data_IF_858981037140
#
_entry.id   IF_858981037140
#
_cell.length_a   1.000
_cell.length_b   1.000
_cell.length_c   1.000
_cell.angle_alpha   90.00
_cell.angle_beta   90.00
_cell.angle_gamma   90.00
#
_symmetry.space_group_name_H-M   'P 1'
#
loop_
_entity.id
_entity.type
_entity.pdbx_description
1 polymer ?
#
# COMPACT_ATOMS: atom_id res chain seq x y z
N UNK A 1 -11.72 7.37 -14.59
CA UNK A 1 -11.05 6.38 -14.55
C UNK A 1 -11.31 5.47 -13.21
N UNK A 2 -10.33 5.66 -12.12
CA UNK A 2 -10.23 4.52 -11.50
C UNK A 2 -11.67 4.90 -10.42
N UNK A 3 -11.86 6.24 -10.30
CA UNK A 3 -13.54 6.62 -9.54
C UNK A 3 -14.41 6.05 -9.92
N UNK A 4 -14.86 5.71 -11.46
CA UNK A 4 -15.93 5.38 -12.00
C UNK A 4 -15.66 3.87 -12.12
N UNK A 5 -14.54 3.14 -11.85
CA UNK A 5 -14.22 1.81 -11.78
C UNK A 5 -14.86 1.24 -10.16
N UNK A 6 -14.46 2.10 -9.21
CA UNK A 6 -14.63 1.59 -7.81
C UNK A 6 -16.81 2.10 -7.71
N UNK A 7 -17.11 2.82 -8.08
CA UNK A 7 -18.71 2.88 -8.57
C UNK A 7 -19.38 1.92 -9.04
N UNK A 8 -18.28 1.32 -10.09
CA UNK A 8 -19.21 0.29 -11.12
C UNK A 8 -19.10 -0.86 -9.65
N UNK A 9 -17.84 -1.36 -9.31
CA UNK A 9 -17.28 -2.18 -7.96
C UNK A 9 -18.41 -2.25 -7.24
N UNK A 10 -19.08 -1.07 -6.49
CA UNK A 10 -20.04 -1.18 -5.15
C UNK A 10 -21.27 -1.24 -6.11
N UNK A 11 -21.67 -0.89 -6.93
CA UNK A 11 -22.88 -1.35 -7.52
C UNK A 11 -23.30 -2.98 -7.74
N UNK A 12 -21.74 -3.32 -8.19
CA UNK A 12 -21.77 -5.28 -8.52
C UNK A 12 -21.90 -5.78 -7.19
N UNK A 13 -21.01 -4.86 -6.19
CA UNK A 13 -20.90 -5.65 -4.79
C UNK A 13 -22.31 -5.96 -4.17
N UNK A 14 -23.57 -4.74 -4.21
CA UNK A 14 -24.75 -4.53 -3.69
C UNK A 14 -25.85 -5.95 -4.69
N UNK A 15 -25.42 -5.74 -6.12
CA UNK A 15 -26.52 -6.47 -6.59
C UNK A 15 -25.30 -8.32 -6.67
N UNK A 16 -24.33 -8.72 -6.23
CA UNK A 16 -23.53 -9.91 -5.86
C UNK A 16 -24.64 -10.29 -4.49
N UNK A 17 -24.64 -9.34 -3.59
CA UNK A 17 -24.99 -10.20 -2.08
C UNK A 17 -26.70 -9.99 -2.44
N UNK A 18 -27.73 -9.38 -3.26
CA UNK A 18 -28.83 -9.96 -3.78
C UNK A 18 -28.87 -11.18 -4.69
N UNK A 19 -27.42 -11.39 -5.41
CA UNK A 19 -27.80 -12.75 -6.11
C UNK A 19 -27.53 -13.87 -5.33
N UNK A 20 -26.70 -13.74 -4.09
CA UNK A 20 -25.95 -14.46 -3.23
C UNK A 20 -27.37 -14.51 -2.35
N UNK A 21 -28.60 -14.06 -2.43
CA UNK A 21 -29.50 -13.80 -0.80
C UNK A 21 -28.65 -13.57 0.60
N UNK A 22 -27.48 -12.90 0.46
CA UNK A 22 -27.02 -12.14 1.15
C UNK A 22 -28.07 -10.55 1.78
N UNK A 23 -28.38 -9.86 0.99
CA UNK A 23 -29.90 -9.24 0.81
C UNK A 23 -30.85 -9.62 0.06
N UNK A 24 -32.30 -9.45 0.65
CA UNK A 24 -33.25 -9.38 -0.11
C UNK A 24 -34.11 -8.04 -0.57
N UNK A 25 -35.18 -8.52 -1.09
CA UNK A 25 -35.84 -7.42 -1.57
C UNK A 25 -36.55 -6.48 -0.33
N UNK A 26 -36.94 -6.85 0.88
CA UNK A 26 -37.00 -6.15 1.86
C UNK A 26 -35.77 -6.01 2.49
N UNK A 27 -34.80 -6.03 3.05
CA UNK A 27 -33.91 -6.04 3.39
C UNK A 27 -32.59 -6.47 3.95
N UNK A 28 -31.61 -6.92 4.55
CA UNK A 28 -30.75 -7.49 4.89
C UNK A 28 -31.28 -9.13 5.39
N UNK A 29 -30.73 -10.30 5.05
CA UNK A 29 -31.14 -11.28 5.15
C UNK A 29 -29.71 -12.11 5.79
N UNK A 30 -28.43 -11.59 5.75
CA UNK A 30 -27.05 -12.17 6.46
C UNK A 30 -26.92 -10.70 6.58
N UNK A 31 -26.73 -10.28 8.02
CA UNK A 31 -25.80 -9.28 8.38
C UNK A 31 -24.38 -8.97 8.52
N UNK A 32 -24.29 -10.72 8.67
CA UNK A 32 -22.71 -10.96 8.93
C UNK A 32 -22.13 -10.99 7.99
N UNK A 33 -22.53 -11.72 6.93
CA UNK A 33 -21.66 -11.77 5.43
C UNK A 33 -22.12 -10.23 4.68
N UNK A 34 -23.17 -9.56 4.78
CA UNK A 34 -22.84 -8.20 4.30
C UNK A 34 -21.71 -7.39 4.53
N UNK A 35 -22.06 -7.36 6.05
CA UNK A 35 -20.83 -6.94 6.63
C UNK A 35 -19.63 -6.65 6.32
N UNK A 36 -18.89 -8.39 6.37
CA UNK A 36 -17.82 -8.52 6.11
C UNK A 36 -17.49 -8.09 3.95
N UNK A 37 -18.24 -8.22 3.78
CA UNK A 37 -18.10 -8.25 2.10
C UNK A 37 -18.18 -6.79 1.93
N UNK A 38 -18.56 -5.84 2.76
CA UNK A 38 -18.81 -4.40 2.97
C UNK A 38 -17.15 -3.74 3.06
N UNK A 39 -16.66 -4.23 4.39
CA UNK A 39 -15.55 -4.37 5.01
C UNK A 39 -14.26 -4.48 4.10
N UNK A 40 -14.32 -5.82 3.48
CA UNK A 40 -13.57 -5.92 2.61
C UNK A 40 -13.40 -5.32 1.77
N UNK A 41 -14.26 -4.83 1.16
CA UNK A 41 -14.44 -4.06 -0.23
C UNK A 41 -13.74 -2.37 0.86
N UNK A 42 -13.71 -1.63 1.26
CA UNK A 42 -14.20 -0.65 1.57
C UNK A 42 -12.92 -0.68 2.28
N UNK A 43 -11.77 -1.62 2.75
CA UNK A 43 -10.90 -1.92 2.64
C UNK A 43 -9.67 -1.99 2.21
N UNK A 44 -10.00 -2.54 0.61
CA UNK A 44 -9.35 -2.31 -0.94
C UNK A 44 -9.16 -1.44 -1.46
N UNK A 45 -10.40 -0.29 -1.03
CA UNK A 45 -10.50 1.01 -1.70
C UNK A 45 -9.57 1.81 -1.05
N UNK A 46 -9.68 2.03 0.46
CA UNK A 46 -8.59 2.77 1.13
C UNK A 46 -7.10 2.53 0.56
N UNK A 47 -6.46 1.40 0.56
CA UNK A 47 -5.13 0.70 0.17
C UNK A 47 -5.00 1.37 -0.71
N UNK A 48 -6.15 1.12 -1.99
CA UNK A 48 -5.91 1.21 -3.54
C UNK A 48 -5.56 3.00 -3.45
N UNK A 49 -6.49 4.00 -2.88
CA UNK A 49 -6.62 4.94 -3.33
C UNK A 49 -5.63 5.86 -2.08
N UNK A 50 -5.17 5.34 -1.21
CA UNK A 50 -3.88 5.82 -0.40
C UNK A 50 -2.31 5.74 -1.15
N UNK A 51 -2.22 4.26 -1.78
CA UNK A 51 -1.40 4.00 -2.68
C UNK A 51 -1.33 5.07 -3.97
N UNK A 52 -2.43 5.18 -4.68
CA UNK A 52 -2.44 5.79 -5.98
C UNK A 52 -2.35 7.38 -5.87
N UNK A 53 -2.66 7.84 -4.61
CA UNK A 53 -2.65 9.24 -4.02
C UNK A 53 -0.77 9.25 -3.70
N UNK A 54 -0.32 8.66 -2.57
CA UNK A 54 1.20 8.03 -2.80
C UNK A 54 1.79 8.65 -4.25
N UNK A 55 1.67 7.60 -4.95
CA UNK A 55 2.11 7.39 -6.39
C UNK A 55 1.90 9.23 -7.20
N UNK A 56 0.89 9.88 -6.77
CA UNK A 56 0.92 10.67 -8.16
C UNK A 56 2.14 12.05 -7.11
N UNK A 57 2.15 11.63 -6.22
CA UNK A 57 3.06 12.67 -5.43
C UNK A 57 4.54 12.60 -5.83
N UNK A 58 4.55 11.24 -6.01
CA UNK A 58 6.11 10.51 -6.11
C UNK A 58 6.98 11.88 -7.12
N UNK A 59 6.57 11.96 -8.28
CA UNK A 59 7.58 12.97 -9.38
C UNK A 59 7.64 13.87 -8.70
N UNK A 60 6.97 14.75 -8.12
CA UNK A 60 6.69 16.10 -7.44
C UNK A 60 7.85 15.79 -6.00
N UNK A 61 8.36 14.79 -5.24
CA UNK A 61 8.81 14.60 -4.42
C UNK A 61 10.40 14.26 -4.56
N UNK A 62 10.64 13.42 -6.39
CA UNK A 62 11.77 13.27 -7.01
C UNK A 62 12.27 14.32 -7.52
N UNK A 63 11.78 15.89 -7.66
CA UNK A 63 11.86 16.31 -8.47
C UNK A 63 12.64 17.51 -7.23
N UNK A 64 11.92 17.61 -5.92
CA UNK A 64 12.75 18.17 -4.78
C UNK A 64 13.19 17.31 -4.09
N UNK A 65 13.95 16.01 -3.93
CA UNK A 65 15.20 14.84 -3.60
C UNK A 65 15.98 15.93 -4.37
N UNK A 66 16.16 15.70 -6.22
CA UNK A 66 17.08 16.43 -6.96
C UNK A 66 17.74 17.92 -5.93
N UNK A 67 16.80 18.71 -6.36
CA UNK A 67 17.11 20.09 -5.43
C UNK A 67 17.61 20.18 -4.44
N UNK A 68 17.62 18.96 -2.92
CA UNK A 68 17.82 19.22 -2.12
C UNK A 68 19.34 18.46 -2.23
N UNK A 69 19.52 17.09 -3.14
CA UNK A 69 20.81 16.58 -3.10
C UNK A 69 21.98 17.54 -3.55
N UNK A 70 21.43 18.44 -4.59
CA UNK A 70 22.57 19.65 -5.14
C UNK A 70 22.63 20.71 -4.11
N UNK A 71 22.05 21.32 -3.27
CA UNK A 71 22.14 21.43 -2.44
C UNK A 71 23.10 21.37 -1.31
N UNK A 72 23.71 20.04 -1.81
CA UNK A 72 24.54 18.99 -0.48
C UNK A 72 23.43 18.60 0.75
N UNK A 73 21.99 18.28 0.75
CA UNK A 73 21.49 18.11 1.95
C UNK A 73 21.09 16.60 1.58
N UNK A 74 20.98 16.07 2.73
CA UNK A 74 20.10 14.42 2.67
C UNK A 74 18.81 14.61 2.85
N UNK A 75 18.13 13.24 2.18
CA UNK A 75 16.34 13.19 2.62
C UNK A 75 16.50 12.02 3.10
N UNK A 76 15.30 12.28 3.51
CA UNK A 76 14.70 11.25 4.28
C UNK A 76 13.05 11.25 4.47
N UNK A 77 12.44 10.11 3.52
CA UNK A 77 11.01 9.36 3.21
C UNK A 77 10.69 8.79 3.97
N UNK A 78 9.63 9.29 4.56
CA UNK A 78 8.35 8.76 5.63
C UNK A 78 7.40 7.83 4.36
N UNK A 79 7.21 6.79 4.36
CA UNK A 79 5.82 6.25 3.82
C UNK A 79 5.53 4.88 5.18
N UNK A 80 4.20 4.33 4.96
CA UNK A 80 3.94 3.63 5.37
C UNK A 80 3.34 2.41 4.66
N UNK A 81 3.14 2.31 3.71
CA UNK A 81 3.08 1.39 2.87
C UNK A 81 4.15 0.63 1.93
N UNK A 82 4.53 -0.71 1.91
CA UNK A 82 5.80 -1.45 1.35
C UNK A 82 5.24 -1.73 0.44
N UNK A 83 4.07 -2.13 -0.29
CA UNK A 83 3.28 -2.93 -1.36
C UNK A 83 4.15 -4.87 -0.59
N UNK A 84 4.74 -5.04 0.28
CA UNK A 84 4.85 -6.70 0.59
C UNK A 84 4.45 -7.61 0.64
N UNK A 85 3.21 -7.38 1.46
CA UNK A 85 2.14 -8.68 1.16
C UNK A 85 1.96 -8.83 -0.16
N UNK A 86 1.36 -8.13 -0.76
CA UNK A 86 1.11 -7.88 -2.33
C UNK A 86 2.40 -8.72 -2.90
N UNK A 87 3.70 -8.23 -3.05
CA UNK A 87 4.70 -8.63 -3.75
C UNK A 87 4.95 -10.07 -3.38
N UNK A 88 4.42 -10.72 -2.36
CA UNK A 88 5.29 -11.75 -2.01
C UNK A 88 4.14 -12.71 -2.39
N UNK A 89 2.85 -12.49 -2.57
CA UNK A 89 1.96 -13.37 -3.06
C UNK A 89 2.06 -13.25 -4.94
N UNK A 90 2.25 -12.13 -5.44
CA UNK A 90 2.81 -12.63 -6.79
C UNK A 90 4.01 -13.25 -7.23
N UNK A 91 5.07 -12.90 -6.39
CA UNK A 91 6.46 -13.65 -6.47
C UNK A 91 5.74 -15.21 -6.00
N UNK A 92 5.04 -15.43 -5.08
CA UNK A 92 4.20 -17.16 -5.12
C UNK A 92 3.98 -17.62 -6.57
N UNK A 93 3.38 -17.26 -7.21
CA UNK A 93 2.26 -17.58 -8.48
C UNK A 93 3.88 -17.58 -9.14
N UNK A 94 4.58 -17.07 -9.98
CA UNK A 94 6.00 -17.00 -10.44
C UNK A 94 7.16 -18.06 -9.87
N UNK A 95 7.63 -18.98 -10.38
CA UNK A 95 9.14 -19.87 -10.49
C UNK A 95 9.82 -18.93 -10.59
N UNK A 96 10.92 -19.59 -9.50
CA UNK A 96 11.99 -18.80 -8.83
C UNK A 96 12.82 -18.55 -10.77
N UNK A 97 12.87 -19.46 -10.99
CA UNK A 97 13.66 -19.28 -12.48
C UNK A 97 13.12 -17.61 -13.56
N UNK A 98 12.15 -17.75 -13.15
CA UNK A 98 11.77 -16.21 -13.85
C UNK A 98 11.66 -15.04 -12.91
N UNK A 99 12.18 -15.02 -11.79
CA UNK A 99 12.91 -13.93 -11.14
C UNK A 99 13.89 -13.19 -11.79
N UNK A 100 14.46 -13.53 -12.53
CA UNK A 100 15.85 -12.69 -13.35
C UNK A 100 15.18 -11.76 -14.15
N UNK A 101 14.06 -11.96 -15.03
CA UNK A 101 13.42 -10.99 -15.60
C UNK A 101 11.69 -10.94 -15.21
N UNK A 102 11.83 -9.97 -14.59
CA UNK A 102 10.40 -10.21 -13.72
C UNK A 102 9.68 -9.30 -14.71
N UNK A 103 8.33 -9.35 -14.95
CA UNK A 103 7.37 -8.55 -15.64
C UNK A 103 6.01 -8.18 -14.29
N UNK A 104 6.43 -8.25 -13.35
CA UNK A 104 5.90 -8.08 -12.42
C UNK A 104 5.89 -6.20 -12.21
N UNK A 105 4.64 -5.97 -12.54
CA UNK A 105 4.16 -4.87 -11.95
C UNK A 105 3.13 -5.14 -10.92
N UNK A 106 3.53 -4.34 -9.42
CA UNK A 106 2.74 -4.60 -8.45
C UNK A 106 2.28 -3.14 -7.93
N UNK A 107 1.04 -3.01 -9.14
CA UNK A 107 0.29 -1.76 -9.36
C UNK A 107 -0.72 -1.33 -8.11
N UNK A 108 -0.60 -0.74 -7.71
CA UNK A 108 -2.18 -0.56 -6.35
C UNK A 108 -3.45 -1.37 -6.80
N UNK A 109 -3.80 -1.47 -8.47
CA UNK A 109 -4.91 -2.03 -8.62
C UNK A 109 -5.02 -3.77 -8.39
N UNK A 110 -3.84 -3.97 -7.86
CA UNK A 110 -3.67 -5.30 -7.71
C UNK A 110 -4.33 -5.58 -6.32
N UNK A 111 -4.89 -4.65 -5.09
CA UNK A 111 -5.40 -4.99 -4.01
C UNK A 111 -6.68 -5.10 -4.32
N UNK A 112 -7.15 -4.25 -5.19
CA UNK A 112 -8.50 -4.44 -5.91
C UNK A 112 -8.92 -5.84 -5.99
N UNK A 113 -7.80 -6.53 -7.16
CA UNK A 113 -7.86 -7.48 -7.86
C UNK A 113 -8.19 -8.84 -6.71
N UNK A 114 -7.22 -8.74 -6.49
CA UNK A 114 -6.98 -9.61 -4.85
C UNK A 114 -8.53 -9.54 -3.82
N UNK A 115 -8.59 -8.55 -3.42
CA UNK A 115 -9.97 -8.21 -3.13
C UNK A 115 -11.00 -9.05 -3.23
N UNK A 116 -11.52 -8.60 -4.81
CA UNK A 116 -12.66 -9.27 -5.98
C UNK A 116 -12.23 -10.99 -5.55
N UNK A 117 -10.95 -11.67 -6.36
CA UNK A 117 -11.14 -12.67 -6.35
C UNK A 117 -11.36 -13.34 -5.10
N UNK A 118 -10.88 -12.99 -3.35
CA UNK A 118 -10.90 -13.75 -2.17
C UNK A 118 -12.10 -12.96 -1.32
N UNK A 119 -12.56 -11.71 -1.75
CA UNK A 119 -13.61 -11.47 -0.75
C UNK A 119 -14.86 -10.53 -1.25
N UNK A 120 -14.66 -11.23 -2.50
CA UNK A 120 -16.40 -10.50 -3.46
C UNK A 120 -17.23 -11.99 -3.15
N UNK A 121 -18.72 -11.35 -2.87
CA UNK A 121 -19.36 -12.31 -1.73
C UNK A 121 -19.99 -13.23 -3.02
N UNK A 122 -19.61 -14.07 -3.44
CA UNK A 122 -20.03 -15.11 -4.49
C UNK A 122 -20.42 -16.89 -3.56
N UNK A 123 -20.38 -16.51 -2.03
CA UNK A 123 -20.72 -18.17 -1.78
C UNK A 123 -23.00 -17.82 -1.92
N UNK A 124 -23.53 -18.88 -2.31
CA UNK A 124 -24.62 -18.74 -2.29
C UNK A 124 -25.23 -18.54 -0.41
N UNK A 125 -26.54 -18.70 -0.23
CA UNK A 125 -27.14 -18.59 0.67
C UNK A 125 -28.47 -18.82 0.23
N UNK A 126 -29.18 -19.72 1.48
CA UNK A 126 -30.73 -20.01 1.01
C UNK A 126 -31.62 -19.23 2.19
N UNK A 127 -32.59 -18.62 2.10
CA UNK A 127 -33.76 -17.83 2.53
C UNK A 127 -34.62 -18.90 3.80
N UNK A 128 -34.32 -18.39 4.90
CA UNK A 128 -35.57 -19.10 5.65
C UNK A 128 -35.94 -18.04 6.63
N UNK A 129 -37.10 -18.59 7.29
CA UNK A 129 -37.98 -17.92 8.62
C UNK A 129 -37.46 -18.71 9.70
N UNK A 130 -37.26 -17.59 10.56
CA UNK A 130 -37.13 -18.43 11.63
C UNK A 130 -38.71 -18.65 12.60
N UNK A 131 -38.27 -19.38 14.12
CA UNK A 131 -39.79 -19.48 14.54
C UNK A 131 -40.47 -17.93 14.95
N UNK A 132 -39.47 -17.11 15.36
CA UNK A 132 -40.19 -16.13 15.74
C UNK A 132 -40.78 -14.88 14.14
N UNK A 133 -40.89 -15.32 13.17
CA UNK A 133 -41.20 -15.06 12.25
C UNK A 133 -40.22 -13.98 11.79
N UNK A 134 -38.47 -13.82 11.16
CA UNK A 134 -37.70 -13.47 11.34
C UNK A 134 -37.03 -13.40 9.63
N UNK A 135 -37.18 -13.03 8.87
CA UNK A 135 -36.51 -13.28 7.96
C UNK A 135 -34.84 -13.63 8.05
N UNK A 136 -34.14 -14.50 7.44
CA UNK A 136 -32.95 -14.68 7.53
C UNK A 136 -32.15 -15.39 6.15
N UNK A 137 -30.64 -15.46 5.89
CA UNK A 137 -30.54 -16.48 5.16
C UNK A 137 -29.55 -17.21 5.34
N UNK A 138 -28.83 -18.55 5.37
CA UNK A 138 -27.89 -19.25 5.52
C UNK A 138 -27.08 -19.82 4.32
N UNK A 139 -25.57 -20.31 5.00
CA UNK A 139 -24.86 -20.35 3.89
C UNK A 139 -24.48 -21.79 2.98
N UNK A 140 -25.00 -22.03 1.83
CA UNK A 140 -25.59 -23.40 1.18
C UNK A 140 -24.24 -24.17 1.04
N UNK A 141 -23.97 -25.26 1.25
CA UNK A 141 -23.13 -26.62 1.23
C UNK A 141 -23.43 -27.71 0.42
N UNK A 142 -22.52 -27.90 -0.28
CA UNK A 142 -22.78 -29.59 -1.03
C UNK A 142 -21.19 -30.23 -1.15
N UNK A 143 -21.47 -31.54 -0.73
CA UNK A 143 -20.38 -31.95 -0.51
C UNK A 143 -19.21 -31.67 0.90
N UNK A 144 -19.87 -30.98 1.48
CA UNK A 144 -18.94 -30.41 2.77
C UNK A 144 -17.93 -28.53 1.75
N UNK A 145 -18.45 -28.80 0.27
CA UNK A 145 -17.94 -27.39 -0.30
C UNK A 145 -18.99 -26.33 -0.31
N UNK A 146 -18.65 -25.10 -0.55
CA UNK A 146 -20.13 -23.98 -0.28
C UNK A 146 -20.15 -23.78 -1.48
N UNK A 147 -21.44 -23.60 -1.56
CA UNK A 147 -22.31 -23.71 -2.90
C UNK A 147 -22.01 -22.21 -3.88
N UNK A 148 -21.26 -21.52 -4.84
CA UNK A 148 -21.41 -20.48 -5.22
C UNK A 148 -22.49 -19.93 -5.88
N UNK A 149 -23.24 -18.65 -5.98
CA UNK A 149 -23.94 -18.05 -6.67
C UNK A 149 -23.56 -17.85 -8.18
N UNK A 150 -23.61 -18.39 -9.70
CA UNK A 150 -23.44 -18.15 -11.14
C UNK A 150 -23.28 -17.20 -11.52
N UNK A 151 -24.30 -16.17 -10.69
CA UNK A 151 -24.35 -14.47 -11.10
C UNK A 151 -23.27 -13.52 -10.59
N UNK A 152 -23.23 -13.98 -9.35
CA UNK A 152 -22.30 -13.02 -7.98
C UNK A 152 -20.90 -13.77 -9.12
N UNK A 153 -20.28 -14.90 -9.27
CA UNK A 153 -19.15 -15.30 -10.25
C UNK A 153 -18.79 -14.64 -11.28
N UNK A 154 -19.84 -14.38 -12.42
CA UNK A 154 -20.10 -14.07 -13.40
C UNK A 154 -19.81 -12.22 -13.17
N UNK A 155 -20.48 -11.71 -12.54
CA UNK A 155 -20.00 -10.32 -12.05
C UNK A 155 -18.50 -10.19 -11.44
N UNK A 156 -17.87 -11.26 -10.29
CA UNK A 156 -16.89 -10.96 -10.02
C UNK A 156 -15.86 -10.57 -11.44
N UNK A 157 -15.77 -11.70 -12.38
CA UNK A 157 -15.31 -12.03 -13.35
C UNK A 157 -14.89 -11.28 -14.41
N UNK A 158 -16.63 -10.33 -14.82
CA UNK A 158 -16.62 -8.73 -15.60
C UNK A 158 -15.63 -8.02 -14.89
N UNK A 159 -15.40 -7.83 -13.71
CA UNK A 159 -15.25 -7.01 -12.74
C UNK A 159 -13.61 -6.64 -12.95
N UNK A 160 -13.27 -8.07 -12.36
CA UNK A 160 -11.57 -8.49 -12.73
C UNK A 160 -11.09 -7.62 -13.86
N UNK A 161 -11.68 -8.29 -15.01
CA UNK A 161 -11.32 -7.82 -16.58
C UNK A 161 -11.18 -6.38 -16.42
N UNK A 162 -12.27 -5.89 -16.36
CA UNK A 162 -12.37 -4.51 -16.25
C UNK A 162 -11.09 -3.71 -15.85
N UNK A 163 -10.82 -3.97 -14.14
CA UNK A 163 -9.35 -3.39 -13.62
C UNK A 163 -8.32 -3.72 -14.15
N UNK A 164 -8.14 -5.14 -14.58
CA UNK A 164 -7.07 -5.56 -15.60
C UNK A 164 -6.65 -4.87 -16.71
N UNK A 165 -7.62 -3.95 -17.31
CA UNK A 165 -7.77 -3.36 -18.58
C UNK A 165 -6.79 -2.07 -18.28
N UNK A 166 -7.29 -1.38 -16.79
CA UNK A 166 -7.01 0.05 -16.27
C UNK A 166 -5.22 -0.03 -16.40
N UNK A 167 -4.79 1.24 -16.87
CA UNK A 167 -3.33 1.34 -16.66
C UNK A 167 -2.58 1.70 -15.26
N UNK A 168 -1.79 0.53 -15.22
CA UNK A 168 -0.78 0.40 -13.95
C UNK A 168 -0.01 1.76 -13.19
N UNK A 169 -0.39 1.70 -12.15
CA UNK A 169 0.05 2.77 -11.03
C UNK A 169 1.36 2.49 -10.21
N UNK A 170 2.68 2.62 -10.80
CA UNK A 170 3.71 2.34 -10.15
C UNK A 170 4.06 3.02 -8.70
N UNK A 171 4.48 1.57 -7.77
CA UNK A 171 4.68 2.06 -6.43
C UNK A 171 5.63 3.09 -6.09
N UNK A 172 5.23 4.17 -5.20
CA UNK A 172 6.69 4.95 -4.79
C UNK A 172 7.84 4.70 -4.08
N UNK A 173 7.59 3.71 -3.39
CA UNK A 173 8.97 3.70 -3.12
C UNK A 173 9.97 2.46 -4.44
N UNK A 174 9.10 1.85 -4.88
CA UNK A 174 9.95 1.33 -6.37
C UNK A 174 10.45 2.25 -7.00
N UNK A 175 9.29 3.08 -7.62
CA UNK A 175 9.96 4.33 -8.31
C UNK A 175 10.94 5.44 -7.63
N UNK A 176 11.11 5.59 -6.57
CA UNK A 176 12.21 5.93 -5.57
C UNK A 176 13.57 5.67 -6.16
N UNK A 177 13.07 3.90 -5.73
CA UNK A 177 14.59 3.33 -5.56
C UNK A 177 14.95 2.38 -7.07
N UNK A 178 14.15 3.11 -7.96
CA UNK A 178 14.35 2.70 -9.74
C UNK A 178 15.38 4.05 -10.23
N UNK A 179 14.46 5.30 -9.62
CA UNK A 179 14.82 6.77 -10.18
C UNK A 179 16.72 6.95 -9.16
N UNK A 180 16.88 6.78 -8.09
CA UNK A 180 17.75 7.23 -7.56
C UNK A 180 19.26 5.81 -7.42
N UNK A 181 18.44 4.66 -7.62
CA UNK A 181 19.35 3.46 -7.40
C UNK A 181 19.64 3.30 -6.13
N UNK A 182 19.85 1.64 -5.83
CA UNK A 182 20.32 1.39 -4.59
C UNK A 182 21.60 1.76 -3.91
N UNK A 183 22.26 2.15 -4.54
CA UNK A 183 23.58 2.62 -4.25
C UNK A 183 23.32 4.07 -3.84
N UNK A 184 22.22 4.88 -3.54
CA UNK A 184 22.02 5.89 -3.73
C UNK A 184 21.24 5.72 -2.30
N UNK A 185 20.10 5.08 -2.43
CA UNK A 185 19.11 4.72 -1.74
C UNK A 185 19.06 3.81 -0.30
N UNK A 186 19.19 3.98 0.87
CA UNK A 186 19.17 3.25 1.77
C UNK A 186 17.59 2.76 2.25
N UNK A 187 16.97 1.74 2.20
CA UNK A 187 15.66 1.22 2.55
C UNK A 187 15.78 0.78 4.04
N UNK A 188 14.73 1.00 4.82
CA UNK A 188 15.00 0.82 6.34
C UNK A 188 13.14 0.49 6.08
N UNK A 189 12.89 -0.74 5.52
CA UNK A 189 11.45 -1.39 5.23
C UNK A 189 11.48 -2.13 6.30
N UNK A 190 9.71 -3.12 6.22
CA UNK A 190 9.72 -4.17 6.52
C UNK A 190 9.79 -5.40 5.47
N UNK A 191 10.11 -4.77 3.81
CA UNK A 191 10.29 -5.63 2.45
C UNK A 191 11.23 -7.09 3.14
N UNK A 192 11.00 -7.95 2.68
CA UNK A 192 11.85 -9.09 2.73
C UNK A 192 12.21 -9.23 1.27
N UNK A 193 11.71 -8.38 0.15
CA UNK A 193 12.29 -8.58 -1.29
C UNK A 193 11.85 -7.47 -2.02
N UNK A 194 12.68 -6.59 -2.98
CA UNK A 194 12.65 -5.51 -3.81
C UNK A 194 12.67 -5.94 -5.25
N UNK A 195 12.27 -5.21 -6.65
CA UNK A 195 12.31 -5.06 -8.02
C UNK A 195 13.04 -4.00 -8.23
N UNK A 196 14.77 -4.29 -8.55
CA UNK A 196 15.49 -3.33 -9.25
C UNK A 196 15.11 -3.25 -10.91
N UNK A 197 16.16 -2.41 -10.90
CA UNK A 197 16.84 -2.51 -12.19
C UNK A 197 18.11 -2.66 -12.22
N UNK A 198 18.78 -3.74 -13.13
CA UNK A 198 19.94 -4.49 -13.64
C UNK A 198 19.59 -4.00 -14.90
N UNK A 199 20.72 -2.89 -15.60
CA UNK A 199 20.73 -3.13 -17.05
C UNK A 199 19.01 -2.82 -17.64
N UNK A 200 18.76 -3.32 -18.80
CA UNK A 200 17.42 -3.27 -19.21
C UNK A 200 16.00 -4.15 -18.46
N UNK A 201 16.85 -4.82 -17.36
CA UNK A 201 16.23 -6.35 -16.94
C UNK A 201 15.41 -5.80 -15.22
N UNK A 202 14.22 -6.32 -15.21
CA UNK A 202 13.79 -5.83 -13.69
C UNK A 202 13.83 -6.91 -13.28
N UNK A 203 14.76 -7.32 -12.13
CA UNK A 203 15.22 -8.33 -11.05
C UNK A 203 14.44 -8.43 -9.48
N UNK A 204 14.29 -9.75 -9.26
CA UNK A 204 13.83 -9.73 -7.49
C UNK A 204 14.77 -9.74 -6.75
N UNK A 205 15.14 -9.24 -6.04
CA UNK A 205 16.30 -8.97 -4.75
C UNK A 205 16.03 -9.76 -3.95
N UNK A 206 16.86 -10.19 -3.03
CA UNK A 206 16.44 -10.50 -1.22
C UNK A 206 17.18 -9.87 -0.43
N UNK A 207 16.00 -9.51 0.29
CA UNK A 207 16.50 -8.22 1.34
C UNK A 207 17.09 -9.29 2.61
N UNK A 208 18.38 -9.25 3.06
CA UNK A 208 18.69 -9.90 4.20
C UNK A 208 17.69 -9.44 5.82
N UNK A 209 17.53 -10.08 6.55
CA UNK A 209 16.90 -9.64 8.16
C UNK A 209 17.69 -7.96 8.54
N UNK A 210 19.09 -8.52 8.38
CA UNK A 210 20.10 -7.53 8.53
C UNK A 210 20.35 -6.71 7.52
N UNK A 211 19.38 -6.31 6.48
CA UNK A 211 19.89 -5.01 5.52
C UNK A 211 19.61 -4.20 5.78
N UNK A 212 18.18 -3.54 7.07
CA UNK A 212 17.92 -2.48 7.76
C UNK A 212 19.16 -1.88 8.38
N UNK A 213 19.97 -2.66 9.49
CA UNK A 213 20.90 -1.93 9.80
C UNK A 213 22.19 -1.46 9.39
N UNK A 214 22.25 -2.10 8.00
CA UNK A 214 23.71 -2.03 6.82
C UNK A 214 23.15 -0.54 6.22
N UNK A 215 21.68 -0.40 5.53
CA UNK A 215 20.98 0.42 5.17
C UNK A 215 21.02 1.78 5.89
N UNK A 216 20.77 1.67 7.06
CA UNK A 216 20.95 2.85 8.07
C UNK A 216 22.28 3.63 8.72
N UNK A 217 23.14 2.27 8.63
CA UNK A 217 24.58 2.84 8.72
C UNK A 217 25.24 3.22 7.48
N UNK A 218 24.93 3.14 6.48
CA UNK A 218 25.42 3.81 4.77
C UNK A 218 24.55 5.26 4.88
N UNK A 219 23.41 5.46 5.40
CA UNK A 219 23.26 6.59 5.34
C UNK A 219 23.70 7.42 6.75
N UNK A 220 23.88 7.03 7.52
CA UNK A 220 24.45 7.61 8.75
C UNK A 220 26.11 7.84 8.12
N UNK A 221 26.77 7.34 7.39
CA UNK A 221 28.51 7.32 7.27
C UNK A 221 28.67 8.28 5.85
N UNK A 222 27.44 8.49 5.13
CA UNK A 222 27.39 9.38 3.78
C UNK A 222 27.97 8.65 2.83
N UNK A 223 27.52 7.47 3.04
CA UNK A 223 27.65 6.75 1.81
C UNK A 223 26.32 6.78 0.83
N UNK A 224 25.13 6.59 1.60
CA UNK A 224 23.75 6.92 0.89
C UNK A 224 23.61 8.11 1.36
N UNK A 225 22.50 8.93 0.47
CA UNK A 225 22.45 10.03 0.76
C UNK A 225 20.54 9.98 0.74
N UNK A 226 19.99 9.52 0.36
CA UNK A 226 18.75 9.17 0.60
C UNK A 226 18.23 7.96 1.54
N UNK A 227 17.39 8.43 2.30
CA UNK A 227 16.57 7.20 3.35
C UNK A 227 15.03 7.22 3.06
N UNK A 228 14.57 5.92 2.90
CA UNK A 228 13.60 5.79 3.06
C UNK A 228 13.02 4.35 3.96
N UNK A 229 11.97 4.89 4.87
CA UNK A 229 11.76 4.34 5.89
C UNK A 229 10.28 4.21 6.08
N UNK A 230 9.41 3.38 6.76
CA UNK A 230 8.31 2.86 7.33
C UNK A 230 8.41 2.23 8.32
N UNK A 231 7.13 2.18 9.32
CA UNK A 231 7.08 1.99 10.74
C UNK A 231 7.62 0.84 11.14
N UNK A 232 7.51 -0.43 10.48
CA UNK A 232 8.09 -2.05 10.44
C UNK A 232 9.00 -2.01 10.51
N UNK A 233 10.17 -1.03 9.52
CA UNK A 233 11.33 -1.26 9.13
C UNK A 233 12.22 -0.37 10.12
N UNK A 234 11.74 0.78 10.70
CA UNK A 234 12.11 1.93 11.57
C UNK A 234 12.25 2.03 12.95
N UNK A 235 11.62 0.89 13.56
CA UNK A 235 11.03 0.69 14.99
C UNK A 235 12.56 0.47 16.05
N UNK A 236 12.87 1.73 16.61
CA UNK A 236 13.45 2.21 17.60
C UNK A 236 15.21 2.95 16.48
N UNK A 237 15.36 3.12 15.49
CA UNK A 237 16.00 3.62 14.59
C UNK A 237 15.86 5.46 15.01
N UNK A 238 16.95 6.48 14.72
CA UNK A 238 16.79 7.65 14.22
C UNK A 238 18.09 7.46 13.10
N UNK A 239 17.70 8.76 12.45
CA UNK A 239 18.12 8.96 11.44
C UNK A 239 18.50 10.88 11.73
N UNK A 240 18.72 11.03 12.55
CA UNK A 240 18.83 12.92 12.95
C UNK A 240 19.90 12.89 12.34
N UNK A 241 20.52 14.48 12.19
CA UNK A 241 22.05 14.74 12.05
C UNK A 241 23.09 14.68 13.22
N UNK A 242 23.62 13.63 13.82
CA UNK A 242 23.86 13.18 15.19
C UNK A 242 25.49 13.95 14.64
N UNK A 243 25.78 14.50 15.69
CA UNK A 243 27.15 15.10 15.73
C UNK A 243 28.68 14.02 16.22
N UNK A 244 27.99 12.93 16.19
CA UNK A 244 29.02 11.66 16.39
C UNK A 244 29.05 11.11 14.57
N UNK A 245 28.09 11.11 14.54
CA UNK A 245 27.69 10.52 12.67
C UNK A 245 28.75 11.08 11.55
N UNK A 246 29.09 10.46 10.51
CA UNK A 246 29.88 11.22 9.68
C UNK A 246 28.90 12.43 8.26
N UNK A 247 27.63 11.54 8.23
CA UNK A 247 26.75 12.33 7.82
C UNK A 247 25.83 13.17 8.56
N UNK A 248 26.06 14.70 8.94
CA UNK A 248 25.70 15.59 9.30
C UNK A 248 25.24 16.92 8.66
N UNK A 249 24.92 16.31 7.19
CA UNK A 249 24.18 16.81 5.99
C UNK A 249 22.59 17.38 6.53
N UNK A 250 21.97 18.64 6.58
CA UNK A 250 20.66 19.26 6.59
C UNK A 250 19.97 17.96 6.01
N UNK A 251 18.93 17.43 7.60
CA UNK A 251 17.96 16.60 7.09
C UNK A 251 16.48 17.03 6.52
N UNK A 252 16.63 17.17 5.10
CA UNK A 252 15.19 17.23 4.52
C UNK A 252 14.33 16.04 4.85
N UNK A 253 12.94 16.33 5.55
CA UNK A 253 12.12 14.97 5.90
C UNK A 253 11.01 14.97 5.25
N UNK A 254 10.47 14.08 4.14
CA UNK A 254 9.75 14.26 3.59
C UNK A 254 8.84 13.13 4.47
N UNK A 255 7.58 13.91 4.54
CA UNK A 255 6.10 12.94 4.78
C UNK A 255 5.15 12.62 3.66
N UNK A 256 6.11 11.98 3.04
CA UNK A 256 4.89 11.17 1.82
C UNK A 256 3.73 10.48 1.92
N UNK A 257 3.17 9.86 3.28
CA UNK A 257 2.62 8.74 3.42
C UNK A 257 2.48 9.41 4.94
N UNK A 258 1.09 9.97 5.37
CA UNK A 258 1.44 10.33 6.80
C UNK A 258 0.31 9.13 7.47
N UNK A 259 -0.40 7.92 6.99
CA UNK A 259 -0.82 7.08 7.34
C UNK A 259 -2.24 7.55 8.17
N UNK A 260 -3.07 6.59 8.82
CA UNK A 260 -4.32 7.35 9.38
C UNK A 260 -3.82 7.49 10.60
N UNK A 261 -3.19 7.55 11.19
CA UNK A 261 -2.73 8.13 12.98
C UNK A 261 -1.43 9.07 12.99
N UNK A 262 -2.23 10.07 13.36
CA UNK A 262 -1.77 11.49 13.76
C UNK A 262 -0.14 11.12 14.46
N UNK A 263 -0.08 10.12 15.34
CA UNK A 263 0.53 9.99 16.44
C UNK A 263 1.81 8.87 16.06
N UNK A 264 1.32 8.32 15.29
CA UNK A 264 2.68 7.66 14.09
C UNK A 264 3.10 8.18 13.35
N UNK A 265 2.66 9.27 12.43
CA UNK A 265 3.16 10.36 11.55
C UNK A 265 4.13 11.19 12.69
N UNK A 266 3.81 11.70 13.20
CA UNK A 266 4.96 12.61 14.33
C UNK A 266 5.75 11.69 15.03
N UNK A 267 6.00 10.67 15.46
CA UNK A 267 6.58 9.48 15.93
C UNK A 267 7.79 9.08 14.55
N UNK A 268 7.45 8.95 13.30
CA UNK A 268 8.02 9.22 12.22
C UNK A 268 8.99 10.39 12.13
N UNK A 269 8.48 11.68 12.09
CA UNK A 269 9.04 12.67 12.20
C UNK A 269 10.14 13.53 12.90
N UNK A 270 9.71 12.51 14.87
CA UNK A 270 10.65 12.46 15.60
C UNK A 270 12.23 11.78 15.66
N UNK A 271 11.99 10.88 14.07
CA UNK A 271 13.49 10.03 13.88
C UNK A 271 14.26 10.99 13.73
N UNK A 272 14.15 12.43 12.58
CA UNK A 272 15.38 13.06 12.04
C UNK A 272 15.51 14.43 13.21
N UNK A 273 14.74 14.67 14.35
CA UNK A 273 14.89 15.69 15.00
C UNK A 273 15.11 14.98 16.70
N UNK A 274 16.22 15.36 17.12
CA UNK A 274 16.35 14.65 18.17
C UNK A 274 17.67 15.59 18.97
N UNK A 275 17.57 15.45 20.64
CA UNK A 275 19.11 16.11 21.06
C UNK A 275 20.13 15.69 20.12
N UNK A 276 21.17 15.82 20.32
CA UNK A 276 22.83 15.68 20.07
C UNK A 276 23.12 16.02 18.33
N UNK A 277 22.37 17.12 17.80
CA UNK A 277 21.94 17.40 16.47
C UNK A 277 22.94 18.30 15.73
N UNK A 278 23.25 18.56 14.88
CA UNK A 278 23.90 19.29 14.15
C UNK A 278 23.12 20.15 13.67
N UNK A 279 22.45 20.16 13.23
CA UNK A 279 20.90 21.42 13.06
C UNK A 279 19.44 20.54 12.77
N UNK A 280 18.62 21.54 13.18
CA UNK A 280 17.34 20.81 13.22
C UNK A 280 16.94 20.16 11.81
N UNK A 281 16.07 19.39 11.22
CA UNK A 281 15.53 18.70 9.85
C UNK A 281 14.36 20.25 9.12
N UNK A 282 14.62 20.31 8.19
CA UNK A 282 13.81 20.59 7.55
C UNK A 282 12.33 19.37 7.30
N UNK A 283 11.22 19.18 7.76
CA UNK A 283 10.28 18.94 7.39
C UNK A 283 9.18 19.18 6.47
N UNK A 284 8.62 18.69 5.18
CA UNK A 284 8.25 18.69 3.99
C UNK A 284 7.42 17.46 4.08
N UNK A 285 5.99 17.94 4.02
CA UNK A 285 5.12 17.25 3.90
C UNK A 285 4.75 17.61 2.41
N UNK A 286 4.05 16.20 1.51
CA UNK A 286 3.78 16.54 0.39
C UNK A 286 2.40 15.94 -0.03
N UNK A 287 1.78 16.98 -0.12
CA UNK A 287 0.72 16.69 -0.52
C UNK A 287 -0.34 16.66 -2.11
N UNK A 288 -1.59 16.50 -1.96
CA UNK A 288 -2.08 16.25 -3.58
C UNK A 288 -3.41 17.31 -3.03
N UNK A 289 -3.98 17.89 -4.29
CA UNK A 289 -5.08 18.38 -3.84
C UNK A 289 -6.30 17.93 -3.27
N UNK A 290 -6.75 17.01 -2.99
CA UNK A 290 -7.97 16.51 -2.03
C UNK A 290 -7.69 16.62 -0.83
N UNK A 291 -8.94 17.35 -1.30
CA UNK A 291 -9.75 17.81 0.70
C UNK A 291 -9.01 17.10 1.43
N UNK A 292 -9.66 15.16 1.29
CA UNK A 292 -9.29 14.47 3.08
C UNK A 292 -8.16 14.67 3.15
N UNK A 293 -7.25 14.49 2.08
CA UNK A 293 -5.56 14.52 2.63
C UNK A 293 -4.88 15.47 3.24
N UNK A 294 -5.41 16.72 2.51
CA UNK A 294 -5.58 18.08 3.30
C UNK A 294 -5.67 18.53 4.95
N UNK A 295 -7.07 17.75 5.05
CA UNK A 295 -7.64 17.74 6.30
C UNK A 295 -7.18 16.92 6.98
N UNK A 296 -6.29 15.90 6.85
CA UNK A 296 -5.48 15.04 7.36
C UNK A 296 -4.25 15.48 8.20
N UNK A 297 -3.42 16.06 7.03
CA UNK A 297 -2.50 16.55 6.98
C UNK A 297 -2.26 18.08 8.25
N UNK A 298 -3.57 18.60 8.10
CA UNK A 298 -3.78 20.06 9.44
C UNK A 298 -3.84 18.86 10.66
N UNK A 299 -4.34 18.14 10.51
CA UNK A 299 -4.55 17.77 12.05
C UNK A 299 -3.09 16.80 12.82
N UNK A 300 -1.88 16.84 12.00
CA UNK A 300 -0.82 16.69 12.60
C UNK A 300 -0.06 17.91 12.70
N UNK A 301 -0.24 19.53 12.09
CA UNK A 301 0.98 19.95 11.78
C UNK A 301 -0.09 21.29 13.18
#
# INVERSE_FOLDING_TARGET
AYADAFSIIHNNLDAAMRAANITGETGTLNGQAKSAARSAFESAKQRFFGHLLTSMKTPSLIRSIDRDLDAGHAAVIQIVSTGEALMRRRLAEIPTEGWCDVQVDTPPREYVLDSLAHSFPVQLYEPFTDSEGNLGSRPVYRDGQPVESREAVARRGRLIEKLASLPPVPGALDQIVQRFGTDMVAEVTGRSRRIIRKGDRLIVENRAGSANLAETSAFMDDVKRILVFSDAGGTGRSYHAELSARNRRLRVHYLLEPGWKADAAIQGLGRTNRTNQAQPPLFRPIATDVKAEKRFLSTIA
#
